data_IF_808232883093
#
_entry.id   IF_808232883093
#
_cell.length_a   1.000
_cell.length_b   1.000
_cell.length_c   1.000
_cell.angle_alpha   90.00
_cell.angle_beta   90.00
_cell.angle_gamma   90.00
#
_symmetry.space_group_name_H-M   'P 1'
#
loop_
_entity.id
_entity.type
_entity.pdbx_description
1 polymer ?
#
# COMPACT_ATOMS: atom_id res chain seq x y z
N UNK A 1 -6.36 7.02 -17.87
CA UNK A 1 -4.74 6.70 -17.15
C UNK A 1 -4.69 7.18 -15.92
N UNK A 2 -4.89 6.58 -14.51
CA UNK A 2 -4.39 7.73 -13.61
C UNK A 2 -3.10 8.10 -13.39
N UNK A 3 -2.64 9.61 -13.46
CA UNK A 3 -1.62 9.87 -12.47
C UNK A 3 -0.96 9.04 -11.21
N UNK A 4 0.66 9.14 -11.84
CA UNK A 4 1.28 7.92 -10.58
C UNK A 4 2.01 9.55 -9.72
N UNK A 5 2.01 9.11 -8.50
CA UNK A 5 2.93 9.95 -7.60
C UNK A 5 3.45 9.01 -7.07
N UNK A 6 4.81 9.19 -6.98
CA UNK A 6 6.28 8.47 -5.79
C UNK A 6 6.21 8.97 -4.83
N UNK A 7 5.57 8.46 -3.37
CA UNK A 7 5.55 8.60 -2.29
C UNK A 7 6.30 8.38 -1.55
N UNK A 8 7.09 6.78 -1.97
CA UNK A 8 8.19 6.11 -0.86
C UNK A 8 9.08 5.45 -1.74
N UNK A 9 10.53 5.37 -0.99
CA UNK A 9 11.61 4.07 -1.59
C UNK A 9 11.27 3.20 -1.21
N UNK A 10 12.28 1.67 -1.19
CA UNK A 10 12.49 0.94 -0.93
C UNK A 10 11.25 0.06 -0.20
N UNK A 11 11.43 -0.98 0.74
CA UNK A 11 10.82 -1.85 1.00
C UNK A 11 11.17 -2.25 2.66
N UNK A 12 9.86 -2.05 3.71
CA UNK A 12 9.88 -1.89 5.31
C UNK A 12 10.33 -3.29 5.50
N UNK A 13 10.12 -4.22 5.02
CA UNK A 13 10.42 -5.69 5.53
C UNK A 13 11.64 -6.23 5.10
N UNK A 14 11.74 -6.02 3.32
CA UNK A 14 12.88 -6.79 2.95
C UNK A 14 13.67 -7.67 3.23
N UNK A 15 12.76 -8.73 3.22
CA UNK A 15 13.27 -10.26 3.69
C UNK A 15 12.64 -11.34 2.72
N UNK A 16 11.92 -11.20 1.84
CA UNK A 16 10.68 -12.24 0.95
C UNK A 16 11.69 -12.98 0.42
N UNK A 17 11.99 -14.17 0.22
CA UNK A 17 12.79 -15.29 -0.26
C UNK A 17 12.49 -14.87 -1.65
N UNK A 18 11.59 -14.69 -2.05
CA UNK A 18 11.21 -14.37 -3.73
C UNK A 18 11.52 -13.79 -4.28
N UNK A 19 11.88 -12.04 -3.60
CA UNK A 19 11.87 -11.11 -4.09
C UNK A 19 13.67 -10.36 -3.83
N UNK A 20 13.79 -9.65 -4.90
CA UNK A 20 15.25 -9.55 -4.98
C UNK A 20 15.33 -7.92 -4.97
N UNK A 21 13.97 -7.54 -5.44
CA UNK A 21 14.29 -5.77 -6.24
C UNK A 21 14.61 -4.93 -5.62
N UNK A 22 14.45 -5.24 -3.82
CA UNK A 22 15.18 -3.29 -3.30
C UNK A 22 15.72 -4.21 -2.20
N UNK A 23 16.38 -4.88 -1.60
CA UNK A 23 17.40 -5.27 -1.36
C UNK A 23 18.48 -4.48 -0.76
N UNK A 24 19.04 -4.04 -1.72
CA UNK A 24 20.01 -2.33 -1.86
C UNK A 24 19.30 -1.38 -1.53
N UNK A 25 18.03 -1.52 -1.68
CA UNK A 25 16.96 0.03 -1.47
C UNK A 25 17.14 0.19 0.04
N UNK A 26 17.12 0.77 0.73
CA UNK A 26 16.67 1.39 2.28
C UNK A 26 15.14 1.81 2.18
N UNK A 27 14.00 1.24 3.16
CA UNK A 27 13.52 2.31 2.78
C UNK A 27 12.97 3.72 3.47
N UNK A 28 12.71 4.72 2.78
CA UNK A 28 12.30 5.92 3.02
C UNK A 28 11.14 6.58 2.39
N UNK A 29 10.90 7.68 2.80
CA UNK A 29 9.58 8.43 2.06
C UNK A 29 10.79 9.43 1.32
N UNK A 30 9.81 9.69 0.20
CA UNK A 30 10.54 10.71 -0.90
C UNK A 30 10.45 12.14 -0.25
N UNK A 31 11.47 12.88 -0.59
CA UNK A 31 11.36 14.46 -0.36
C UNK A 31 10.01 15.08 -0.39
N UNK A 32 9.95 15.99 0.15
CA UNK A 32 8.73 16.43 0.06
C UNK A 32 8.78 17.89 -0.92
N UNK A 33 9.65 18.14 -0.97
CA UNK A 33 9.82 18.95 -2.29
C UNK A 33 9.38 18.33 -3.62
N UNK A 34 10.07 16.90 -3.67
CA UNK A 34 9.86 16.37 -4.81
C UNK A 34 8.11 15.33 -5.22
N UNK A 35 7.30 15.56 -4.04
CA UNK A 35 6.31 15.16 -3.63
C UNK A 35 5.23 16.70 -4.55
N UNK A 36 5.66 17.27 -4.27
CA UNK A 36 5.05 19.12 -4.52
C UNK A 36 5.43 19.20 -5.86
N UNK A 37 6.62 19.19 -5.86
CA UNK A 37 7.00 19.14 -7.83
C UNK A 37 6.30 18.17 -8.44
N UNK A 38 6.17 16.82 -8.35
CA UNK A 38 5.35 15.96 -8.90
C UNK A 38 3.74 16.19 -8.84
N UNK A 39 3.01 16.57 -7.75
CA UNK A 39 1.39 17.21 -7.80
C UNK A 39 1.75 18.64 -8.42
N UNK A 40 2.30 19.16 -8.60
CA UNK A 40 2.52 20.63 -9.44
C UNK A 40 2.21 19.93 -10.77
N UNK A 41 3.30 19.27 -11.44
CA UNK A 41 3.33 18.66 -12.90
C UNK A 41 2.01 17.92 -12.78
N UNK A 42 1.30 17.25 -12.32
CA UNK A 42 0.22 16.47 -12.55
C UNK A 42 -0.90 17.63 -12.64
N UNK A 43 -0.91 18.69 -11.91
CA UNK A 43 -1.80 19.52 -12.00
C UNK A 43 -1.91 20.51 -13.08
N UNK A 44 -0.61 20.97 -13.86
CA UNK A 44 -0.47 20.99 -15.10
C UNK A 44 -0.99 20.01 -16.35
N UNK A 45 -0.74 19.04 -16.33
CA UNK A 45 -0.86 18.46 -17.46
C UNK A 45 -2.81 17.06 -16.98
N UNK A 46 -2.70 17.45 -15.93
CA UNK A 46 -4.32 16.39 -15.72
C UNK A 46 -5.20 17.46 -14.49
N UNK A 47 -5.16 18.59 -14.73
CA UNK A 47 -6.23 19.45 -13.86
C UNK A 47 -7.30 18.83 -13.17
N UNK A 48 -8.33 18.45 -13.94
CA UNK A 48 -9.26 17.55 -13.62
C UNK A 48 -9.30 16.38 -13.23
N UNK A 49 -8.04 15.47 -12.74
CA UNK A 49 -7.83 14.01 -12.43
C UNK A 49 -9.00 13.87 -11.01
N UNK A 50 -9.40 13.17 -10.76
CA UNK A 50 -10.16 12.41 -9.80
C UNK A 50 -9.81 11.32 -9.30
N UNK A 51 -8.72 10.35 -9.84
CA UNK A 51 -7.87 9.52 -9.40
C UNK A 51 -6.33 9.94 -9.76
N UNK A 52 -5.60 9.08 -8.38
CA UNK A 52 -4.34 9.37 -8.47
C UNK A 52 -3.60 8.03 -7.65
N UNK A 53 -3.14 7.60 -8.58
CA UNK A 53 -2.12 6.11 -7.69
C UNK A 53 -1.04 6.70 -6.89
N UNK A 54 -1.06 6.72 -5.71
CA UNK A 54 0.32 6.49 -4.92
C UNK A 54 1.94 5.69 -4.78
N UNK A 55 2.84 5.99 -5.43
CA UNK A 55 3.56 4.77 -5.70
C UNK A 55 4.57 4.81 -5.31
N UNK A 56 5.29 4.04 -5.25
CA UNK A 56 6.58 3.11 -4.34
C UNK A 56 6.13 1.98 -3.81
N UNK A 57 7.40 1.30 -3.09
CA UNK A 57 7.24 -0.44 -3.09
C UNK A 57 6.21 -0.49 -1.39
N UNK A 58 6.16 0.42 -0.57
CA UNK A 58 5.59 -0.11 0.56
C UNK A 58 4.86 1.60 0.87
N UNK A 59 4.23 2.32 0.44
CA UNK A 59 3.80 3.88 0.80
C UNK A 59 2.77 3.74 1.93
N UNK A 60 1.82 2.92 2.10
CA UNK A 60 1.36 2.69 2.98
C UNK A 60 2.00 2.13 4.51
N UNK A 61 3.10 2.08 4.59
CA UNK A 61 3.75 2.41 5.54
C UNK A 61 4.23 3.10 6.49
N UNK A 62 4.14 4.38 5.78
CA UNK A 62 4.26 6.01 6.19
C UNK A 62 3.28 5.77 7.48
N UNK A 63 3.89 6.79 8.42
CA UNK A 63 2.93 7.22 9.39
C UNK A 63 1.56 7.69 8.94
N UNK A 64 0.77 7.70 9.79
CA UNK A 64 -0.70 8.41 9.94
C UNK A 64 -0.88 9.84 9.33
N UNK A 65 0.39 10.62 10.27
CA UNK A 65 0.48 11.88 9.93
C UNK A 65 1.67 12.51 8.82
N UNK A 66 2.14 11.25 8.37
CA UNK A 66 2.54 11.77 7.04
C UNK A 66 1.79 11.28 5.86
N UNK A 67 0.93 10.25 6.03
CA UNK A 67 0.13 9.98 5.22
C UNK A 67 -0.89 11.02 4.97
N UNK A 68 -1.97 11.95 5.66
CA UNK A 68 -2.30 12.43 6.35
C UNK A 68 -1.77 14.61 5.46
N UNK A 69 -0.65 14.63 5.97
CA UNK A 69 0.01 15.57 5.13
C UNK A 69 0.07 15.70 3.84
N UNK A 70 0.93 14.19 3.27
CA UNK A 70 0.22 13.95 1.58
C UNK A 70 -0.58 14.25 1.27
N UNK A 71 -1.71 13.68 1.97
CA UNK A 71 -3.28 13.94 1.43
C UNK A 71 -3.53 15.61 0.87
N UNK A 72 -3.27 15.96 2.10
CA UNK A 72 -3.50 17.17 2.48
C UNK A 72 -2.65 17.84 1.28
N UNK A 73 -1.88 17.82 0.98
CA UNK A 73 -0.75 18.49 -0.23
C UNK A 73 -1.37 18.39 -1.50
N UNK A 74 -1.87 17.08 -1.97
CA UNK A 74 -2.25 16.51 -2.69
C UNK A 74 -3.97 17.64 -2.97
N UNK A 75 -5.05 17.17 -1.88
CA UNK A 75 -6.27 17.40 -2.02
C UNK A 75 -6.13 19.31 -2.46
N UNK A 76 -4.95 20.05 -2.04
CA UNK A 76 -5.08 21.63 -2.00
C UNK A 76 -4.72 22.17 -3.67
N UNK A 77 -3.80 21.28 -4.29
CA UNK A 77 -3.97 21.33 -5.82
C UNK A 77 -3.99 20.66 -6.91
N UNK A 78 -5.05 19.46 -6.32
CA UNK A 78 -6.09 18.44 -7.25
C UNK A 78 -7.02 17.97 -6.49
N UNK A 79 -7.86 19.61 -6.14
CA UNK A 79 -8.83 19.72 -5.39
C UNK A 79 -10.16 18.19 -5.86
N UNK A 80 -9.98 17.90 -6.83
CA UNK A 80 -11.10 16.81 -7.59
C UNK A 80 -11.11 15.25 -7.32
N UNK A 81 -9.42 15.38 -6.78
CA UNK A 81 -9.06 13.35 -6.55
C UNK A 81 -10.32 13.19 -5.57
N UNK A 82 -10.63 12.25 -5.51
CA UNK A 82 -11.61 11.29 -4.75
C UNK A 82 -11.00 10.58 -4.23
N UNK A 83 -10.12 9.46 -5.48
CA UNK A 83 -10.00 8.00 -5.01
C UNK A 83 -8.10 8.34 -5.51
N UNK A 84 -7.90 7.94 -4.23
CA UNK A 84 -6.12 7.37 -4.18
C UNK A 84 -6.03 5.72 -3.78
N UNK A 85 -5.21 4.87 -4.43
CA UNK A 85 -4.98 3.70 -4.11
C UNK A 85 -3.19 3.60 -4.13
N UNK A 86 -2.82 2.44 -3.82
CA UNK A 86 -1.68 2.55 -3.04
C UNK A 86 -1.44 1.17 -2.79
N UNK A 87 0.34 0.73 -2.34
CA UNK A 87 0.47 -0.72 -2.47
C UNK A 87 0.49 -0.60 -0.53
N UNK A 88 0.63 -1.84 -0.33
CA UNK A 88 0.01 -1.93 1.45
C UNK A 88 0.74 -3.80 1.68
N UNK A 89 1.28 -3.64 2.82
CA UNK A 89 1.39 -4.74 3.84
C UNK A 89 0.53 -5.12 4.29
N UNK A 90 0.09 -6.11 5.08
CA UNK A 90 -0.85 -6.41 6.31
C UNK A 90 -0.15 -5.78 7.11
N UNK A 91 0.92 -5.76 7.10
CA UNK A 91 1.62 -5.29 8.95
C UNK A 91 1.63 -3.89 8.95
N UNK A 92 1.48 -3.02 7.55
CA UNK A 92 1.24 -1.85 7.46
C UNK A 92 -0.26 -1.09 8.14
N UNK A 93 -1.34 -2.10 7.54
CA UNK A 93 -2.93 -1.85 8.40
C UNK A 93 -2.97 -2.39 9.66
N UNK A 94 -2.22 -2.69 10.15
CA UNK A 94 -1.56 -3.43 12.01
C UNK A 94 -1.67 -1.99 12.16
N UNK A 95 -0.57 -1.18 12.09
CA UNK A 95 -0.12 -0.32 13.04
C UNK A 95 -0.60 0.62 12.94
N UNK A 96 -2.10 0.88 12.38
CA UNK A 96 -3.24 2.05 12.05
C UNK A 96 -4.04 1.75 12.67
N UNK A 97 -4.87 2.55 13.31
CA UNK A 97 -6.24 2.36 13.95
C UNK A 97 -7.09 2.63 13.09
N UNK A 98 -8.29 1.64 13.77
CA UNK A 98 -9.90 1.79 12.83
C UNK A 98 -10.20 3.25 12.50
N UNK A 99 -9.68 3.91 13.60
CA UNK A 99 -10.00 5.58 13.36
C UNK A 99 -9.22 6.46 12.62
N UNK A 100 -8.20 6.30 12.69
CA UNK A 100 -6.94 6.35 11.78
C UNK A 100 -7.86 6.04 9.80
N UNK A 101 -7.99 5.01 10.03
CA UNK A 101 -8.06 4.29 8.90
C UNK A 101 -9.17 4.95 8.35
N UNK A 102 -10.25 5.01 9.00
CA UNK A 102 -11.77 5.74 8.27
C UNK A 102 -11.45 7.87 8.18
N UNK A 103 -10.41 7.99 9.15
CA UNK A 103 -10.00 9.46 8.55
C UNK A 103 -9.02 9.20 7.26
N UNK A 104 -8.28 8.18 6.73
CA UNK A 104 -7.59 8.55 5.91
C UNK A 104 -8.59 7.91 4.42
N UNK A 105 -9.63 7.43 4.98
CA UNK A 105 -10.58 6.80 4.29
C UNK A 105 -11.44 8.50 3.67
N UNK A 106 -11.51 9.17 4.67
CA UNK A 106 -12.29 9.96 4.10
C UNK A 106 -11.51 11.20 3.10
N UNK A 107 -10.18 11.19 3.41
CA UNK A 107 -9.41 12.15 3.01
C UNK A 107 -8.93 11.50 1.40
N UNK A 108 -9.38 10.44 1.11
CA UNK A 108 -9.50 10.24 -0.46
C UNK A 108 -8.82 8.70 -0.73
N UNK A 109 -7.83 8.28 0.47
CA UNK A 109 -7.41 7.10 0.42
C UNK A 109 -8.61 5.58 0.30
N UNK A 110 -8.62 4.84 -0.74
CA UNK A 110 -10.31 4.23 -0.81
C UNK A 110 -9.82 2.87 -1.47
N UNK A 111 -8.50 2.60 -2.02
CA UNK A 111 -8.40 1.70 -1.84
C UNK A 111 -6.56 1.15 -2.05
N UNK A 112 -6.42 -0.38 -1.43
CA UNK A 112 -5.24 -0.89 -0.92
C UNK A 112 -5.19 -2.11 -2.07
N UNK A 113 -3.98 -1.89 -2.78
CA UNK A 113 -3.24 -3.23 -2.99
C UNK A 113 -2.01 -4.09 -2.13
N UNK A 114 -2.75 -5.00 -1.61
CA UNK A 114 -2.08 -5.51 -0.80
C UNK A 114 -1.46 -7.25 -1.09
N UNK A 115 -0.10 -7.23 -0.92
CA UNK A 115 0.53 -8.36 -1.67
C UNK A 115 0.68 -9.24 -0.55
N UNK A 116 -0.23 -10.60 -0.66
CA UNK A 116 -0.71 -11.57 1.09
C UNK A 116 0.31 -12.92 0.08
N UNK A 117 0.50 -12.92 -0.51
CA UNK A 117 1.02 -14.01 -1.68
C UNK A 117 0.50 -15.34 -1.54
N UNK A 118 0.18 -15.62 -0.17
CA UNK A 118 -0.84 -17.05 -0.12
C UNK A 118 -1.25 -16.90 1.38
N UNK A 119 -2.38 -17.54 1.27
CA UNK A 119 -3.52 -17.90 2.75
C UNK A 119 -2.73 -18.92 3.43
N UNK A 120 -1.85 -19.77 3.31
CA UNK A 120 -1.35 -21.07 4.01
C UNK A 120 -0.12 -20.33 4.88
N UNK A 121 -0.04 -20.63 5.88
CA UNK A 121 1.44 -20.38 7.05
C UNK A 121 2.58 -21.15 6.64
N UNK A 122 1.87 -21.91 6.34
CA UNK A 122 3.83 -23.11 6.21
C UNK A 122 4.63 -22.38 4.67
N UNK A 123 3.63 -22.34 3.85
CA UNK A 123 4.04 -21.35 2.64
C UNK A 123 5.05 -19.74 3.18
N UNK A 124 3.65 -19.10 3.76
CA UNK A 124 4.38 -17.77 4.23
C UNK A 124 5.63 -17.56 5.63
N UNK A 125 5.75 -18.15 6.23
CA UNK A 125 6.43 -18.45 6.61
C UNK A 125 7.95 -19.26 6.14
N UNK A 126 7.77 -20.07 4.62
CA UNK A 126 8.70 -20.39 3.92
C UNK A 126 9.54 -19.53 2.96
N UNK A 127 8.50 -18.70 2.57
CA UNK A 127 8.67 -17.17 1.67
C UNK A 127 9.00 -16.05 2.95
N UNK A 128 8.79 -16.21 4.39
CA UNK A 128 9.44 -15.11 5.13
C UNK A 128 8.50 -13.90 4.91
N UNK A 129 7.05 -14.47 4.93
CA UNK A 129 6.20 -13.42 4.16
C UNK A 129 5.80 -11.82 5.99
N UNK A 130 6.66 -12.61 7.01
CA UNK A 130 6.77 -11.99 7.99
C UNK A 130 5.22 -11.45 8.88
N UNK A 131 4.16 -12.51 8.40
CA UNK A 131 2.76 -12.57 9.21
C UNK A 131 2.50 -14.23 8.89
N UNK A 132 1.19 -14.31 9.88
CA UNK A 132 0.61 -15.93 9.76
C UNK A 132 -0.98 -14.97 8.78
N UNK A 133 -1.65 -16.19 8.01
CA UNK A 133 -3.16 -16.17 7.54
C UNK A 133 -3.99 -15.39 8.64
N UNK A 134 -4.01 -15.70 9.77
CA UNK A 134 -4.69 -14.81 10.67
C UNK A 134 -4.83 -13.40 10.75
N UNK A 135 -3.84 -12.81 10.30
CA UNK A 135 -3.20 -11.79 10.76
C UNK A 135 -3.70 -11.25 9.27
N UNK A 136 -3.79 -11.73 8.41
CA UNK A 136 -4.49 -11.63 6.96
C UNK A 136 -5.78 -11.09 7.48
N UNK A 137 -6.81 -11.91 7.63
CA UNK A 137 -8.61 -11.86 7.78
C UNK A 137 -8.28 -10.68 8.73
N UNK A 138 -7.35 -10.57 9.84
CA UNK A 138 -8.02 -9.50 10.89
C UNK A 138 -7.79 -7.79 10.50
N UNK A 139 -6.94 -7.84 9.35
CA UNK A 139 -6.66 -6.60 9.11
C UNK A 139 -7.55 -6.40 7.91
N UNK A 140 -8.02 -7.35 6.91
CA UNK A 140 -9.09 -6.86 6.21
C UNK A 140 -10.33 -6.54 6.46
N UNK A 141 -10.82 -6.96 7.64
CA UNK A 141 -11.73 -6.92 8.33
C UNK A 141 -11.96 -5.45 9.20
N UNK A 142 -10.76 -4.95 9.31
CA UNK A 142 -10.21 -3.59 10.05
C UNK A 142 -10.38 -2.39 8.59
N UNK A 143 -10.25 -2.98 7.25
CA UNK A 143 -10.28 -2.11 6.21
C UNK A 143 -11.92 -2.15 5.91
N UNK A 144 -12.93 -3.40 5.77
CA UNK A 144 -14.31 -3.23 6.12
C UNK A 144 -14.62 -2.74 6.43
N UNK A 145 -14.30 -2.38 7.68
CA UNK A 145 -14.76 -1.45 8.72
C UNK A 145 -14.22 0.05 8.57
N UNK A 146 -13.63 -0.08 7.96
CA UNK A 146 -12.78 1.77 7.64
C UNK A 146 -13.30 2.16 6.18
N UNK A 147 -13.90 1.48 5.43
CA UNK A 147 -14.48 1.18 4.32
C UNK A 147 -13.92 1.53 3.11
N UNK A 148 -12.49 1.05 3.33
CA UNK A 148 -11.00 1.12 2.25
C UNK A 148 -11.36 -0.21 1.78
N UNK A 149 -11.64 0.06 0.36
CA UNK A 149 -11.60 -1.36 -0.68
C UNK A 149 -10.19 -1.62 -0.59
N UNK A 150 -10.36 -3.52 -1.19
CA UNK A 150 -8.54 -4.08 -1.17
C UNK A 150 -8.93 -5.09 -1.88
N UNK A 151 -7.30 -5.05 -2.64
CA UNK A 151 -7.34 -6.30 -3.71
C UNK A 151 -5.66 -6.67 -3.36
N UNK A 152 -6.41 -8.60 -3.06
CA UNK A 152 -5.19 -9.25 -2.18
C UNK A 152 -4.72 -10.03 -3.35
N UNK A 153 -3.17 -9.64 -3.69
CA UNK A 153 -2.12 -10.63 -4.64
C UNK A 153 -1.78 -11.50 -4.24
N UNK A 154 -1.98 -13.05 -5.13
CA UNK A 154 -1.17 -14.27 -4.62
C UNK A 154 -0.24 -14.27 -5.74
N UNK A 155 0.68 -15.60 -5.22
CA UNK A 155 2.49 -15.74 -6.29
C UNK A 155 1.64 -16.97 -6.51
N UNK A 156 1.27 -17.54 -7.73
CA UNK A 156 0.37 -18.25 -8.24
C UNK A 156 2.05 -19.19 -8.24
N UNK A 157 2.01 -20.49 -7.62
CA UNK A 157 3.18 -21.62 -7.81
C UNK A 157 4.64 -21.18 -7.20
N UNK A 158 4.33 -20.51 -5.67
CA UNK A 158 5.17 -20.29 -4.78
C UNK A 158 5.11 -21.27 -3.35
N UNK A 159 3.90 -21.62 -3.30
CA UNK A 159 4.17 -23.23 -2.21
C UNK A 159 4.23 -24.35 -2.74
N UNK A 160 5.14 -24.63 -4.16
CA UNK A 160 5.18 -25.97 -4.71
C UNK A 160 3.87 -27.02 -4.80
N UNK A 161 4.57 -27.79 -5.36
CA UNK A 161 3.63 -28.97 -5.90
C UNK A 161 2.78 -29.38 -4.79
N UNK A 162 3.57 -30.02 -3.51
CA UNK A 162 2.70 -30.37 -2.00
C UNK A 162 1.62 -29.56 -1.67
N UNK A 163 1.95 -28.21 -1.27
CA UNK A 163 1.09 -27.38 -0.69
C UNK A 163 0.27 -26.29 -1.41
N UNK A 164 0.40 -26.80 -2.81
CA UNK A 164 -0.70 -25.76 -4.13
C UNK A 164 -1.79 -25.64 -3.28
N UNK A 165 -2.60 -27.04 -2.97
CA UNK A 165 -3.99 -27.18 -2.72
C UNK A 165 -4.24 -26.37 -1.21
N UNK A 166 -3.38 -25.97 -0.52
CA UNK A 166 -3.29 -24.88 0.94
C UNK A 166 -3.44 -23.78 0.79
N UNK A 167 -2.71 -23.39 -0.45
CA UNK A 167 -2.25 -21.94 -1.01
C UNK A 167 -2.98 -21.02 -1.45
N UNK A 168 -4.22 -21.73 -1.52
CA UNK A 168 -5.40 -20.70 -2.31
C UNK A 168 -6.74 -20.49 -1.31
#
# INVERSE_FOLDING_TARGET
VSPLLEITQGCTHNKCKFCTMYTSIPFKMSPTEWIEEDIQEIAQNNPNTTRLQLIGVDPFALSFDHLKKICDIILKRLPNVKIMTMASRVTNIKNKTIGQLKELRKMGITELHIGVESGDDWTLNRIQKGYESNEIIEQVKKLDEAGISYWLTFLNGVAGKKHSYNHA
#
